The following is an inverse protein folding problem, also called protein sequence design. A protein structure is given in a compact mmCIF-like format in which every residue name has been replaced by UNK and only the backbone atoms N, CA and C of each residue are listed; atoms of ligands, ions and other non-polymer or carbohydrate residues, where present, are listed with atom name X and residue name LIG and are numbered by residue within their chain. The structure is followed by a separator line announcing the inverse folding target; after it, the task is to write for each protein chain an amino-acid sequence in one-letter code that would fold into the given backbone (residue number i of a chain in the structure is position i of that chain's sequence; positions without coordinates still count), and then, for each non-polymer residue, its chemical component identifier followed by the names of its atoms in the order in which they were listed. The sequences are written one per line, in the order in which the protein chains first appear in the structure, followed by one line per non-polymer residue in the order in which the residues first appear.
data_IF_388217551569
#
_entry.id   IF_388217551569
#
_cell.length_a   1.000
_cell.length_b   1.000
_cell.length_c   1.000
_cell.angle_alpha   90.00
_cell.angle_beta   90.00
_cell.angle_gamma   90.00
#
_symmetry.space_group_name_H-M   'P 1'
#
loop_
_entity.id
_entity.type
_entity.pdbx_description
1 polymer ?
#
# COMPACT_ATOMS: atom_id res chain seq x y z
N UNK A 1 1.31 -15.37 -12.28
CA UNK A 1 2.66 -15.71 -12.43
C UNK A 1 3.18 -15.03 -11.06
N UNK A 2 3.49 -15.69 -10.03
CA UNK A 2 3.47 -14.93 -8.69
C UNK A 2 5.01 -13.65 -8.85
N UNK A 3 4.82 -12.63 -8.47
CA UNK A 3 5.93 -11.76 -8.47
C UNK A 3 6.24 -11.62 -7.33
N UNK A 4 7.60 -11.93 -7.08
CA UNK A 4 8.35 -11.61 -5.58
C UNK A 4 7.86 -10.08 -5.08
N UNK A 5 8.12 -9.16 -6.36
CA UNK A 5 7.64 -7.59 -5.66
C UNK A 5 6.64 -7.30 -5.42
N UNK A 6 5.45 -7.93 -5.78
CA UNK A 6 4.00 -7.53 -5.49
C UNK A 6 4.25 -8.18 -3.69
N UNK A 7 4.43 -9.55 -4.00
CA UNK A 7 3.94 -10.37 -2.72
C UNK A 7 4.69 -9.51 -1.67
N UNK A 8 5.85 -9.03 -1.13
CA UNK A 8 6.43 -8.05 -0.08
C UNK A 8 5.77 -7.49 -0.24
N UNK A 9 4.86 -6.28 -0.62
CA UNK A 9 4.34 -5.10 -0.66
C UNK A 9 3.52 -5.07 -0.15
N UNK A 10 2.04 -5.81 -0.64
CA UNK A 10 0.58 -6.55 -0.62
C UNK A 10 0.76 -7.37 0.93
N UNK A 11 -0.39 -7.23 1.61
CA UNK A 11 -0.64 -7.88 2.69
C UNK A 11 -2.32 -7.82 2.32
N UNK A 12 -2.71 -9.24 2.30
CA UNK A 12 -3.70 -9.83 2.30
C UNK A 12 -4.31 -10.21 4.04
N UNK A 13 -5.78 -9.41 4.15
CA UNK A 13 -6.26 -9.25 5.24
C UNK A 13 -7.01 -11.26 5.18
N UNK A 14 -7.81 -11.26 6.70
CA UNK A 14 -8.77 -12.62 6.48
C UNK A 14 -9.49 -12.47 5.72
N UNK A 15 -10.15 -11.01 5.56
CA UNK A 15 -11.54 -11.29 4.68
C UNK A 15 -10.98 -10.53 3.31
N UNK A 16 -9.67 -10.64 2.67
CA UNK A 16 -9.56 -10.82 1.22
C UNK A 16 -8.73 -9.52 1.18
N UNK A 17 -9.59 -8.29 2.16
CA UNK A 17 -8.70 -6.98 1.57
C UNK A 17 -7.26 -6.98 1.11
N UNK A 18 -6.87 -6.54 -0.01
CA UNK A 18 -5.18 -5.86 -0.03
C UNK A 18 -4.98 -4.72 0.24
N UNK A 19 -4.00 -4.32 1.40
CA UNK A 19 -3.40 -3.68 2.23
C UNK A 19 -1.91 -3.43 1.42
N UNK A 20 -1.55 -1.98 1.11
CA UNK A 20 -0.73 -1.44 1.16
C UNK A 20 0.49 0.12 1.77
N UNK A 21 1.50 -0.01 2.04
CA UNK A 21 1.85 1.16 2.61
C UNK A 21 1.77 2.48 1.63
N UNK A 22 1.46 3.15 2.61
CA UNK A 22 1.68 4.60 1.52
C UNK A 22 2.11 5.30 1.49
N UNK A 23 2.52 5.86 0.41
CA UNK A 23 4.13 6.70 -0.29
C UNK A 23 3.89 7.72 0.76
N UNK A 24 5.21 8.36 -0.18
CA UNK A 24 6.00 9.54 0.49
C UNK A 24 6.21 10.07 1.83
N UNK A 25 6.56 8.57 2.61
CA UNK A 25 6.77 8.49 4.23
C UNK A 25 7.76 8.79 4.59
N UNK A 26 9.36 8.68 4.17
CA UNK A 26 10.90 8.27 4.29
C UNK A 26 11.78 9.56 4.61
N UNK A 27 12.05 9.81 3.21
CA UNK A 27 12.15 11.58 3.27
C UNK A 27 11.67 12.72 2.32
N UNK A 28 12.21 14.11 3.47
CA UNK A 28 12.08 15.38 2.99
C UNK A 28 11.13 15.49 4.01
N UNK A 29 10.77 15.14 5.36
CA UNK A 29 9.76 15.35 6.11
C UNK A 29 9.84 16.99 6.72
N UNK A 30 11.00 17.59 6.70
CA UNK A 30 11.11 18.96 7.18
C UNK A 30 10.18 19.55 6.81
N UNK A 31 9.40 19.77 5.54
CA UNK A 31 8.69 20.62 5.15
C UNK A 31 7.56 20.47 5.16
N UNK A 32 7.20 19.29 6.19
CA UNK A 32 5.71 18.70 5.94
C UNK A 32 4.78 19.32 7.36
N UNK A 33 3.44 19.32 7.81
CA UNK A 33 3.25 19.35 8.95
C UNK A 33 2.97 17.92 9.34
N UNK A 34 2.91 18.21 10.59
CA UNK A 34 2.52 16.63 11.53
C UNK A 34 1.13 16.11 11.24
N UNK A 35 0.19 16.91 10.84
CA UNK A 35 -1.09 16.42 10.09
C UNK A 35 -0.56 15.33 8.87
N UNK A 36 0.18 16.08 8.02
CA UNK A 36 -0.08 15.45 6.77
C UNK A 36 0.93 14.11 6.88
N UNK A 37 1.88 13.97 8.10
CA UNK A 37 3.25 13.18 8.19
C UNK A 37 1.78 12.31 8.98
N UNK A 38 1.08 12.18 10.08
CA UNK A 38 0.41 11.83 10.59
C UNK A 38 -0.87 10.70 9.78
N UNK A 39 -1.08 11.39 8.81
CA UNK A 39 -2.11 11.36 7.74
C UNK A 39 -1.77 10.22 6.94
N UNK A 40 -0.61 9.89 6.84
CA UNK A 40 0.05 8.81 6.24
C UNK A 40 0.25 7.51 6.68
N UNK A 41 0.66 7.54 8.39
CA UNK A 41 0.33 6.39 9.01
C UNK A 41 -0.49 5.15 8.35
N UNK A 42 -0.03 3.84 8.92
CA UNK A 42 -1.07 3.09 8.64
C UNK A 42 -1.17 2.22 7.96
N UNK A 43 -1.57 1.35 7.06
CA UNK A 43 -1.50 0.57 5.67
C UNK A 43 -3.16 1.13 5.21
N UNK A 44 -2.87 1.35 3.59
CA UNK A 44 -4.19 1.80 2.71
C UNK A 44 -4.80 0.62 1.93
N UNK A 45 -6.14 0.57 1.89
CA UNK A 45 -7.03 -0.44 1.15
C UNK A 45 -6.41 -0.26 -0.53
N UNK A 46 -5.77 -1.29 -1.51
CA UNK A 46 -5.95 -0.60 -2.81
C UNK A 46 -6.96 -0.34 -3.49
N UNK A 47 -6.93 0.38 -4.26
CA UNK A 47 -8.29 1.32 -4.95
C UNK A 47 -9.07 -0.18 -5.93
N UNK A 48 -10.14 0.27 -6.00
CA UNK A 48 -11.34 -0.69 -6.77
C UNK A 48 -10.46 -0.55 -8.31
N UNK A 49 -9.71 0.46 -8.78
CA UNK A 49 -9.65 -0.05 -10.10
C UNK A 49 -8.05 -0.54 -10.18
N UNK A 50 -7.13 -0.79 -9.12
CA UNK A 50 -5.77 -1.49 -9.39
C UNK A 50 -6.62 -3.12 -8.95
N UNK A 51 -7.38 -3.49 -8.39
CA UNK A 51 -7.65 -4.51 -7.74
C UNK A 51 -7.19 -5.76 -8.98
N UNK A 52 -7.91 -5.57 -9.50
CA UNK A 52 -8.19 -6.64 -10.93
C UNK A 52 -6.32 -7.19 -11.17
N UNK A 53 -5.45 -5.97 -11.62
CA UNK A 53 -3.96 -5.75 -11.87
C UNK A 53 -3.13 -6.67 -11.03
N UNK A 54 -3.38 -6.10 -9.78
CA UNK A 54 -2.89 -6.81 -8.28
C UNK A 54 -3.08 -8.59 -8.37
N UNK A 55 -4.08 -8.58 -8.40
CA UNK A 55 -4.79 -10.38 -7.86
C UNK A 55 -4.22 -10.64 -9.12
N UNK A 56 -3.99 -10.35 -10.49
CA UNK A 56 -3.28 -11.46 -11.44
C UNK A 56 -1.95 -11.47 -11.20
N UNK A 57 -1.12 -10.84 -10.31
CA UNK A 57 0.16 -10.73 -10.08
C UNK A 57 0.33 -11.70 -8.63
N UNK A 58 -0.89 -11.70 -8.09
CA UNK A 58 -0.66 -12.79 -6.79
C UNK A 58 -1.19 -14.00 -7.26
N UNK A 59 -1.45 -14.35 -8.50
CA UNK A 59 -2.02 -15.65 -8.74
C UNK A 59 -0.51 -16.32 -9.52
#
# INVERSE_FOLDING_TARGET
MLKKAVQKRIRITKTGKLIRRKMAQDHFRAGKSSRQIRSKRGGLQIDKADYKNIVKYLR
#
